data_IF_998484915701
#
_entry.id   IF_998484915701
#
_cell.length_a   1.000
_cell.length_b   1.000
_cell.length_c   1.000
_cell.angle_alpha   90.00
_cell.angle_beta   90.00
_cell.angle_gamma   90.00
#
_symmetry.space_group_name_H-M   'P 1'
#
loop_
_entity.id
_entity.type
_entity.pdbx_description
1 polymer ?
#
# COMPACT_ATOMS: atom_id res chain seq x y z
N UNK A 1 21.95 -25.82 16.50
CA UNK A 1 23.30 -24.69 16.96
C UNK A 1 22.64 -23.28 16.93
N UNK A 2 22.60 -22.18 17.77
CA UNK A 2 21.76 -21.22 18.36
C UNK A 2 22.85 -19.80 17.53
N UNK A 3 22.13 -19.45 16.00
CA UNK A 3 22.11 -18.40 15.69
C UNK A 3 21.77 -17.09 16.52
N UNK A 4 22.81 -16.82 17.69
CA UNK A 4 22.71 -15.51 18.09
C UNK A 4 23.00 -14.19 17.20
N UNK A 5 22.14 -13.97 16.22
CA UNK A 5 22.45 -12.54 15.40
C UNK A 5 23.72 -11.96 16.57
N UNK A 6 25.14 -11.77 16.02
CA UNK A 6 25.65 -10.29 16.21
C UNK A 6 24.90 -9.15 15.68
N UNK A 7 24.04 -8.44 16.21
CA UNK A 7 23.68 -7.24 16.16
C UNK A 7 24.64 -6.62 16.50
N UNK A 8 26.18 -6.34 15.74
CA UNK A 8 27.33 -5.83 16.31
C UNK A 8 27.15 -4.78 15.34
N UNK A 9 26.96 -2.78 15.59
CA UNK A 9 27.63 -1.61 15.09
C UNK A 9 27.93 -1.47 13.21
N UNK A 10 26.46 -1.54 12.57
CA UNK A 10 26.20 -1.01 11.99
C UNK A 10 24.85 -0.31 12.02
N UNK A 11 25.06 1.60 11.62
CA UNK A 11 23.92 2.14 11.58
C UNK A 11 22.95 1.68 10.84
N UNK A 12 21.72 2.06 10.75
CA UNK A 12 20.50 1.88 10.03
C UNK A 12 21.06 2.23 8.49
N UNK A 13 21.63 3.43 8.59
CA UNK A 13 22.04 3.93 7.25
C UNK A 13 23.45 3.16 6.55
N UNK A 14 24.14 2.18 7.05
CA UNK A 14 24.64 1.54 6.87
C UNK A 14 24.31 0.29 6.17
N UNK A 15 23.22 -0.29 6.54
CA UNK A 15 22.37 -1.09 5.86
C UNK A 15 21.69 -0.83 4.84
N UNK A 16 21.19 0.44 4.70
CA UNK A 16 20.59 1.05 3.72
C UNK A 16 21.09 1.50 2.57
N UNK A 17 22.76 1.70 2.72
CA UNK A 17 23.25 2.49 1.22
C UNK A 17 24.59 1.34 1.15
N UNK A 18 24.66 0.01 1.70
CA UNK A 18 25.64 -1.40 1.20
C UNK A 18 24.65 -1.95 0.47
N UNK A 19 23.46 -1.95 1.27
CA UNK A 19 22.49 -3.55 0.44
C UNK A 19 21.62 -2.36 -1.00
N UNK A 20 21.46 -1.26 -0.90
CA UNK A 20 20.73 -0.33 -2.26
C UNK A 20 19.06 -1.11 -1.71
N UNK A 21 18.35 -0.77 -3.31
CA UNK A 21 17.12 -0.74 -3.64
C UNK A 21 16.94 -2.13 -3.63
N UNK A 22 16.33 -3.57 -3.14
CA UNK A 22 16.56 -4.90 -3.67
C UNK A 22 15.15 -4.94 -4.49
N UNK A 23 14.73 -5.37 -5.31
CA UNK A 23 13.40 -5.25 -5.87
C UNK A 23 13.38 -6.85 -5.81
N UNK A 24 11.82 -6.61 -5.31
CA UNK A 24 11.57 -8.16 -5.11
C UNK A 24 10.41 -8.19 -5.86
N UNK A 25 9.92 -9.86 -6.12
CA UNK A 25 8.85 -10.17 -7.20
C UNK A 25 8.39 -11.44 -6.96
N UNK A 26 6.92 -11.17 -6.29
CA UNK A 26 6.08 -12.44 -6.06
C UNK A 26 5.41 -12.77 -7.03
N UNK A 27 5.03 -14.05 -7.24
CA UNK A 27 4.14 -14.63 -8.32
C UNK A 27 2.95 -15.29 -7.93
N UNK A 28 2.08 -15.06 -8.35
CA UNK A 28 0.42 -16.07 -8.30
C UNK A 28 0.76 -16.61 -8.54
N UNK A 29 0.92 -18.03 -8.03
CA UNK A 29 0.62 -19.37 -8.67
C UNK A 29 -0.45 -20.37 -7.94
N UNK A 30 -1.18 -21.16 -8.77
CA UNK A 30 -2.40 -21.98 -8.54
C UNK A 30 -1.99 -23.16 -7.70
N UNK A 31 -2.67 -23.23 -6.50
CA UNK A 31 -2.35 -24.43 -5.71
C UNK A 31 -2.05 -25.58 -6.24
N UNK A 32 -3.36 -26.16 -7.53
CA UNK A 32 -3.21 -27.12 -8.11
C UNK A 32 -2.06 -27.46 -9.03
N UNK A 33 -1.05 -26.58 -9.28
CA UNK A 33 -0.09 -26.35 -10.15
C UNK A 33 0.67 -26.92 -9.23
N UNK A 34 1.04 -26.61 -7.98
CA UNK A 34 1.96 -26.83 -6.55
C UNK A 34 1.79 -28.12 -6.47
N UNK A 35 0.69 -29.02 -6.50
CA UNK A 35 0.88 -30.32 -5.72
C UNK A 35 0.63 -31.43 -6.78
N UNK A 36 0.02 -31.10 -7.96
CA UNK A 36 -0.07 -32.25 -8.94
C UNK A 36 1.51 -32.52 -9.66
N UNK A 37 2.40 -31.78 -9.55
CA UNK A 37 3.34 -31.76 -10.34
C UNK A 37 2.85 -31.63 -12.03
N UNK A 38 3.94 -31.02 -12.79
CA UNK A 38 3.72 -30.66 -14.18
C UNK A 38 2.84 -31.51 -15.09
N UNK A 39 1.80 -31.57 -15.37
CA UNK A 39 1.05 -32.31 -16.01
C UNK A 39 0.92 -31.53 -18.06
N UNK A 40 0.85 -32.33 -18.76
CA UNK A 40 1.13 -31.73 -19.93
C UNK A 40 -0.06 -30.75 -20.55
N UNK A 41 -0.36 -29.40 -20.80
CA UNK A 41 -0.93 -28.15 -20.27
C UNK A 41 -1.60 -28.10 -19.29
N UNK A 42 -0.99 -26.66 -18.37
CA UNK A 42 -1.46 -26.06 -17.57
C UNK A 42 -2.52 -24.95 -18.57
N UNK A 43 -4.11 -24.78 -18.23
CA UNK A 43 -5.41 -24.33 -18.68
C UNK A 43 -4.69 -22.40 -18.04
N UNK A 44 -4.36 -22.64 -17.34
CA UNK A 44 -4.24 -20.74 -17.18
C UNK A 44 -2.85 -20.67 -17.84
N UNK A 45 -3.15 -19.64 -18.54
CA UNK A 45 -1.89 -19.04 -19.55
C UNK A 45 -1.41 -17.53 -18.30
N UNK A 46 -2.14 -16.85 -17.32
CA UNK A 46 -1.86 -16.01 -17.01
C UNK A 46 -0.95 -16.13 -15.37
N UNK A 47 -0.60 -15.13 -15.47
CA UNK A 47 0.76 -15.37 -14.04
C UNK A 47 0.81 -14.03 -13.49
N UNK A 48 -0.20 -13.82 -12.90
CA UNK A 48 -0.41 -12.17 -12.13
C UNK A 48 0.91 -12.13 -11.06
N UNK A 49 1.82 -10.76 -11.24
CA UNK A 49 2.59 -11.09 -10.40
C UNK A 49 2.54 -9.21 -9.25
N UNK A 50 3.04 -9.46 -8.09
CA UNK A 50 2.99 -8.43 -7.08
C UNK A 50 4.88 -8.15 -7.28
N UNK A 51 5.45 -6.63 -7.61
CA UNK A 51 6.57 -6.12 -7.77
C UNK A 51 7.02 -5.21 -6.12
N UNK A 52 7.37 -5.44 -5.49
CA UNK A 52 7.76 -4.32 -4.47
C UNK A 52 9.18 -3.63 -4.38
N UNK A 53 9.07 -2.68 -4.68
CA UNK A 53 10.28 -1.37 -5.00
C UNK A 53 10.52 -0.56 -3.60
N UNK A 54 11.79 -1.01 -2.97
CA UNK A 54 12.09 -0.28 -1.27
C UNK A 54 12.45 0.79 -1.72
N UNK A 55 11.93 2.31 -1.26
CA UNK A 55 11.72 3.44 -1.37
C UNK A 55 13.06 4.23 -0.59
N UNK A 56 13.38 5.25 -0.43
CA UNK A 56 13.35 6.19 0.17
C UNK A 56 12.98 7.48 -0.14
N UNK A 57 12.48 8.34 0.76
CA UNK A 57 11.70 9.28 0.95
C UNK A 57 13.17 10.80 0.25
N UNK A 58 14.51 10.56 0.32
CA UNK A 58 15.60 11.34 -0.19
C UNK A 58 16.38 9.80 -0.90
N UNK A 59 16.00 10.28 -2.49
CA UNK A 59 17.14 9.18 -2.87
C UNK A 59 17.54 10.29 -3.96
N UNK A 60 18.80 9.71 -4.86
CA UNK A 60 19.29 10.36 -5.93
C UNK A 60 18.56 10.01 -7.08
N UNK A 61 18.59 11.48 -7.58
CA UNK A 61 17.65 11.70 -9.18
C UNK A 61 17.82 9.95 -10.04
N UNK A 62 19.20 9.23 -10.07
CA UNK A 62 19.48 8.51 -10.85
C UNK A 62 18.82 6.78 -10.38
N UNK A 63 18.50 7.01 -8.97
CA UNK A 63 17.75 6.06 -8.26
C UNK A 63 16.50 6.12 -8.77
N UNK A 64 15.94 7.28 -8.97
CA UNK A 64 13.93 7.91 -8.92
C UNK A 64 14.03 7.45 -10.64
N UNK A 65 14.90 8.07 -11.31
CA UNK A 65 14.82 7.64 -12.72
C UNK A 65 14.85 6.43 -12.99
N UNK A 66 15.40 5.35 -12.59
CA UNK A 66 15.25 3.84 -12.48
C UNK A 66 13.75 3.63 -12.29
N UNK A 67 13.37 3.81 -11.21
CA UNK A 67 12.10 3.30 -10.91
C UNK A 67 10.83 3.91 -11.83
N UNK A 68 11.23 5.36 -12.17
CA UNK A 68 10.08 5.57 -13.39
C UNK A 68 10.91 5.05 -14.14
N UNK A 69 11.62 4.85 -15.26
CA UNK A 69 11.68 3.62 -16.34
C UNK A 69 11.08 2.27 -16.18
N UNK A 70 11.42 2.17 -14.83
CA UNK A 70 10.74 0.33 -14.69
C UNK A 70 9.18 0.60 -14.48
N UNK A 71 8.76 1.43 -14.15
CA UNK A 71 7.19 1.58 -14.47
C UNK A 71 6.50 2.11 -15.24
N UNK A 72 7.03 2.59 -16.24
CA UNK A 72 6.65 3.47 -17.19
C UNK A 72 6.49 2.07 -18.38
N UNK A 73 7.53 1.52 -18.40
CA UNK A 73 8.09 0.21 -19.13
C UNK A 73 6.81 -0.75 -18.97
N UNK A 74 7.00 -0.71 -17.84
CA UNK A 74 5.42 -1.87 -17.12
C UNK A 74 4.25 -1.83 -17.36
N UNK A 75 3.73 -0.65 -17.18
CA UNK A 75 2.36 0.28 -17.67
C UNK A 75 2.26 0.24 -19.15
N UNK A 76 3.14 0.54 -20.59
CA UNK A 76 3.55 0.15 -21.55
C UNK A 76 3.40 -1.32 -22.14
N UNK A 77 3.95 -1.54 -21.39
CA UNK A 77 4.13 -3.80 -21.89
C UNK A 77 2.75 -4.05 -20.63
N UNK A 78 2.03 -3.76 -20.41
CA UNK A 78 0.64 -4.59 -19.89
C UNK A 78 -0.17 -3.04 -19.14
N UNK A 79 -1.37 -3.82 -19.76
CA UNK A 79 -2.85 -2.92 -19.77
C UNK A 79 -2.89 -2.99 -18.38
N UNK A 80 -2.65 -4.01 -17.83
CA UNK A 80 -2.99 -4.21 -16.27
C UNK A 80 -2.08 -4.08 -15.98
N UNK A 81 -1.31 -2.96 -15.61
CA UNK A 81 -0.58 -2.44 -14.23
C UNK A 81 -1.35 -1.16 -13.34
N UNK A 82 -1.13 -1.97 -11.76
CA UNK A 82 -1.59 -1.16 -10.98
C UNK A 82 -0.34 -0.74 -10.34
N UNK A 83 -0.31 0.80 -9.69
CA UNK A 83 0.76 1.00 -9.05
C UNK A 83 0.06 1.52 -7.54
N UNK A 84 0.13 1.01 -6.47
CA UNK A 84 -0.07 1.52 -5.26
C UNK A 84 0.79 2.29 -4.25
N UNK A 85 0.39 3.49 -4.34
CA UNK A 85 1.77 4.68 -3.88
C UNK A 85 1.35 4.31 -2.19
N UNK A 86 2.41 5.11 -1.50
CA UNK A 86 2.10 5.34 -0.40
C UNK A 86 1.57 6.51 -0.14
N UNK A 87 0.62 6.55 0.62
CA UNK A 87 0.26 8.20 1.06
C UNK A 87 -1.04 8.20 1.69
N UNK A 88 -0.96 8.42 3.30
CA UNK A 88 -2.32 8.60 3.29
C UNK A 88 -3.32 9.59 2.99
N UNK A 89 -4.60 9.07 2.89
CA UNK A 89 -5.71 10.06 2.13
C UNK A 89 -6.45 10.33 3.44
N UNK A 90 -6.40 11.82 3.03
CA UNK A 90 -7.34 12.63 4.40
C UNK A 90 -8.40 12.30 4.48
N UNK A 91 -9.12 12.28 3.29
CA UNK A 91 -10.39 11.73 2.85
C UNK A 91 -10.65 11.72 1.16
N UNK A 92 -12.06 10.65 1.38
CA UNK A 92 -12.70 10.01 -0.14
C UNK A 92 -12.60 11.47 -1.36
N UNK A 93 -13.47 12.14 -0.60
CA UNK A 93 -13.16 13.47 -1.89
C UNK A 93 -11.58 13.72 -1.96
N UNK A 94 -10.35 14.00 -1.25
CA UNK A 94 -9.17 14.39 -1.47
C UNK A 94 -8.93 13.29 -2.64
N UNK A 95 -9.17 11.62 -2.00
CA UNK A 95 -8.63 11.00 -3.23
C UNK A 95 -8.97 11.21 -4.41
N UNK A 96 -9.98 11.53 -4.38
CA UNK A 96 -11.51 11.36 -6.04
C UNK A 96 -10.82 12.46 -6.97
N UNK A 97 -10.60 13.77 -5.92
CA UNK A 97 -10.14 15.15 -6.46
C UNK A 97 -8.19 14.71 -7.02
N UNK A 98 -7.21 13.81 -6.16
CA UNK A 98 -6.50 13.60 -6.91
C UNK A 98 -6.14 12.39 -8.10
N UNK A 99 -7.44 11.69 -8.51
CA UNK A 99 -7.67 10.99 -9.35
C UNK A 99 -7.79 12.02 -10.22
N UNK A 100 -9.02 12.59 -10.36
CA UNK A 100 -9.17 13.94 -11.11
C UNK A 100 -7.60 14.11 -11.84
N UNK A 101 -7.22 14.66 -10.91
CA UNK A 101 -6.02 15.95 -11.33
C UNK A 101 -5.06 14.63 -12.05
N UNK A 102 -4.52 13.52 -11.85
CA UNK A 102 -4.61 12.34 -12.57
C UNK A 102 -5.06 12.30 -14.05
N UNK A 103 -5.61 12.22 -14.34
CA UNK A 103 -6.67 12.30 -15.54
C UNK A 103 -6.23 13.32 -16.17
N UNK A 104 -6.77 14.45 -15.84
CA UNK A 104 -6.23 15.79 -16.37
C UNK A 104 -4.87 16.27 -17.11
N UNK A 105 -4.28 15.28 -15.88
CA UNK A 105 -2.52 15.77 -16.61
C UNK A 105 -2.05 14.62 -17.52
N UNK A 106 -2.48 13.59 -17.31
CA UNK A 106 -2.78 12.09 -18.96
C UNK A 106 -3.56 12.96 -19.57
N UNK A 107 -4.65 13.54 -19.79
CA UNK A 107 -5.18 13.97 -20.99
C UNK A 107 -4.52 15.02 -21.66
N UNK A 108 -3.93 15.83 -21.02
CA UNK A 108 -2.92 17.39 -21.78
C UNK A 108 -1.74 17.08 -21.63
N UNK A 109 -1.12 17.38 -23.15
CA UNK A 109 0.44 16.66 -23.13
C UNK A 109 1.26 17.96 -22.76
N UNK A 110 0.84 18.70 -23.25
CA UNK A 110 1.04 20.19 -22.79
C UNK A 110 1.49 20.55 -20.89
N UNK A 111 0.66 20.27 -20.34
CA UNK A 111 0.31 19.85 -19.21
C UNK A 111 1.63 19.04 -18.45
N UNK A 112 1.21 17.83 -19.20
CA UNK A 112 2.10 16.51 -18.54
C UNK A 112 3.69 16.93 -18.64
N UNK A 113 4.51 17.97 -20.04
CA UNK A 113 5.61 18.26 -19.97
C UNK A 113 5.63 19.58 -18.76
N UNK A 114 5.01 20.40 -18.72
CA UNK A 114 4.82 21.24 -17.47
C UNK A 114 5.16 20.67 -16.36
N UNK A 115 4.35 19.23 -16.21
CA UNK A 115 4.83 18.93 -14.84
C UNK A 115 6.30 18.21 -14.53
N UNK A 116 6.64 17.93 -15.99
CA UNK A 116 7.80 16.98 -15.87
C UNK A 116 9.24 18.05 -15.14
N UNK A 117 9.21 19.00 -16.78
CA UNK A 117 9.46 19.98 -16.48
C UNK A 117 9.71 20.53 -14.74
N UNK A 118 8.65 20.65 -14.17
CA UNK A 118 8.88 21.63 -12.69
C UNK A 118 8.96 20.76 -11.95
N UNK A 119 9.13 19.20 -12.05
CA UNK A 119 9.80 18.38 -11.30
C UNK A 119 11.05 18.08 -11.56
N UNK A 120 11.72 18.59 -12.58
CA UNK A 120 12.90 18.50 -12.46
C UNK A 120 13.86 19.72 -11.90
N UNK A 121 12.98 21.04 -12.26
CA UNK A 121 13.19 22.36 -11.69
C UNK A 121 12.88 22.16 -10.46
N UNK A 122 12.38 21.34 -9.61
CA UNK A 122 11.49 21.18 -8.10
C UNK A 122 10.94 22.45 -7.59
N UNK A 123 9.93 22.83 -8.88
CA UNK A 123 9.31 24.27 -8.30
C UNK A 123 7.58 24.19 -8.11
N UNK A 124 7.80 22.68 -8.14
CA UNK A 124 5.72 22.06 -7.80
C UNK A 124 5.30 22.46 -6.49
N UNK A 125 6.59 22.85 -5.47
CA UNK A 125 5.98 23.17 -4.17
C UNK A 125 6.54 24.32 -3.89
N UNK A 126 6.18 25.08 -2.71
CA UNK A 126 6.91 26.64 -2.84
C UNK A 126 7.62 26.07 -1.61
N UNK A 127 9.27 27.06 -1.17
CA UNK A 127 9.96 27.12 -0.26
C UNK A 127 9.93 26.80 0.84
N UNK A 128 8.70 26.98 1.60
CA UNK A 128 7.55 26.96 2.54
C UNK A 128 6.93 25.34 2.44
N UNK A 129 6.68 25.19 1.71
CA UNK A 129 5.99 23.96 1.85
C UNK A 129 6.87 22.89 1.75
N UNK A 130 7.66 22.97 1.08
CA UNK A 130 8.91 22.14 1.12
C UNK A 130 9.83 21.64 2.30
N UNK A 131 9.92 22.83 3.18
CA UNK A 131 10.90 22.77 4.36
C UNK A 131 9.77 21.93 5.18
N UNK A 132 8.24 22.37 4.92
CA UNK A 132 6.96 21.67 6.18
C UNK A 132 7.88 20.15 5.63
N UNK A 133 7.70 19.78 4.46
CA UNK A 133 8.27 18.75 3.96
C UNK A 133 8.88 17.96 4.59
N UNK A 134 10.26 18.46 4.29
CA UNK A 134 11.44 18.23 5.19
C UNK A 134 11.51 17.74 6.28
N UNK A 135 10.57 19.01 7.14
CA UNK A 135 10.62 18.52 8.56
C UNK A 135 9.63 17.08 9.29
N UNK A 136 8.50 17.19 8.41
CA UNK A 136 7.74 15.77 8.53
C UNK A 136 8.42 14.70 8.36
N UNK A 137 9.24 14.58 7.19
CA UNK A 137 10.46 13.73 6.90
C UNK A 137 11.78 13.42 7.65
N UNK A 138 12.05 14.73 8.75
CA UNK A 138 13.07 14.74 9.77
C UNK A 138 14.09 14.65 8.44
N UNK A 139 14.07 15.41 7.78
CA UNK A 139 15.19 15.74 6.01
C UNK A 139 15.63 17.08 6.35
N UNK A 140 17.46 17.36 6.68
CA UNK A 140 17.49 18.70 6.45
C UNK A 140 17.72 19.43 5.20
N UNK A 141 16.92 20.63 5.23
CA UNK A 141 16.30 21.38 4.36
C UNK A 141 17.59 21.75 3.30
N UNK A 142 18.32 22.29 4.06
CA UNK A 142 19.54 23.46 3.52
C UNK A 142 20.27 22.29 2.97
N UNK A 143 20.60 21.38 3.57
CA UNK A 143 21.39 20.23 2.66
C UNK A 143 21.11 19.98 1.81
N UNK A 144 19.56 19.52 1.91
CA UNK A 144 19.12 19.03 0.36
C UNK A 144 18.84 19.77 -0.54
N UNK A 145 18.81 21.25 -0.35
CA UNK A 145 18.92 22.04 -1.04
C UNK A 145 20.42 22.43 -1.86
N UNK A 146 21.50 22.01 -0.92
CA UNK A 146 23.30 22.22 -1.63
C UNK A 146 23.23 21.27 -2.00
N UNK A 147 22.26 20.11 -2.45
CA UNK A 147 22.56 18.97 -3.55
C UNK A 147 21.28 18.87 -4.19
N UNK A 148 20.66 19.90 -4.28
CA UNK A 148 19.68 19.83 -5.42
C UNK A 148 20.09 19.53 -6.94
N UNK A 149 21.46 18.91 -7.33
CA UNK A 149 21.92 18.20 -8.47
C UNK A 149 22.21 17.32 -8.77
N UNK A 150 22.20 16.42 -7.33
CA UNK A 150 22.06 15.01 -7.36
C UNK A 150 21.28 14.14 -6.98
N UNK A 151 20.24 14.47 -5.44
CA UNK A 151 18.96 14.31 -4.55
C UNK A 151 18.28 14.83 -4.80
N UNK A 152 16.96 13.95 -4.46
CA UNK A 152 15.59 14.81 -4.82
C UNK A 152 14.27 13.71 -3.52
N UNK A 153 13.42 14.89 -3.30
CA UNK A 153 12.39 14.06 -2.43
C UNK A 153 11.59 13.54 -3.31
N UNK A 154 11.26 12.37 -2.48
CA UNK A 154 10.28 11.81 -3.53
C UNK A 154 8.60 12.29 -3.85
N UNK A 155 8.01 12.72 -2.80
CA UNK A 155 7.32 13.81 -3.12
C UNK A 155 7.39 15.03 -3.85
N UNK A 156 8.62 15.56 -4.55
CA UNK A 156 9.20 16.91 -5.60
C UNK A 156 9.36 16.42 -6.42
N UNK A 157 9.49 15.19 -6.84
CA UNK A 157 10.33 14.37 -8.23
C UNK A 157 9.43 13.49 -8.45
N UNK A 158 9.71 11.84 -7.76
CA UNK A 158 9.18 10.77 -8.01
C UNK A 158 7.48 10.56 -8.54
N UNK A 159 6.54 11.44 -7.36
CA UNK A 159 5.30 11.27 -7.13
C UNK A 159 4.99 12.41 -8.51
N UNK A 160 4.97 13.92 -8.86
CA UNK A 160 4.80 14.34 -9.77
C UNK A 160 5.05 13.62 -11.42
N UNK A 161 6.20 13.22 -11.38
CA UNK A 161 6.65 12.20 -12.67
C UNK A 161 6.35 11.38 -13.23
N UNK A 162 5.40 10.35 -12.24
CA UNK A 162 4.89 9.17 -11.79
C UNK A 162 2.93 9.87 -12.37
N UNK A 163 2.68 10.95 -12.07
CA UNK A 163 1.49 11.22 -12.25
C UNK A 163 1.41 11.88 -13.89
N UNK A 164 2.38 12.17 -14.20
CA UNK A 164 2.92 12.92 -16.03
C UNK A 164 3.17 11.71 -16.41
N UNK A 165 3.49 10.56 -15.87
CA UNK A 165 3.64 9.42 -16.89
C UNK A 165 2.99 8.41 -17.16
N UNK A 166 2.14 7.73 -15.93
CA UNK A 166 1.37 6.89 -15.36
C UNK A 166 0.15 7.27 -14.49
N UNK A 167 -0.83 8.49 -14.44
CA UNK A 167 -1.48 8.25 -13.93
C UNK A 167 -2.54 8.13 -13.63
N UNK A 168 -2.90 7.07 -14.59
CA UNK A 168 -4.44 6.76 -15.01
C UNK A 168 -3.87 4.81 -13.84
N UNK A 169 -3.14 4.39 -14.19
CA UNK A 169 -2.38 3.59 -13.25
C UNK A 169 -1.79 3.52 -11.71
N UNK A 170 -2.27 4.59 -11.33
CA UNK A 170 -1.78 4.83 -9.50
C UNK A 170 -3.14 4.95 -9.08
N UNK A 171 -2.89 4.15 -7.82
CA UNK A 171 -4.13 3.92 -6.97
C UNK A 171 -3.45 4.71 -5.68
N UNK A 172 -3.90 5.50 -4.64
CA UNK A 172 -3.42 6.03 -3.38
C UNK A 172 -4.25 5.40 -2.34
N UNK A 173 -5.95 4.88 -2.55
CA UNK A 173 -6.60 4.06 -1.26
C UNK A 173 -6.21 2.74 -0.75
N UNK A 174 -4.81 2.13 -1.60
CA UNK A 174 -3.89 0.75 -0.74
C UNK A 174 -3.21 1.38 0.39
N UNK A 175 -3.58 2.39 1.17
CA UNK A 175 -3.28 2.75 2.43
C UNK A 175 -4.23 3.41 3.38
N UNK A 176 -4.35 3.90 4.80
CA UNK A 176 -5.19 3.94 5.36
C UNK A 176 -5.61 5.42 4.67
N UNK A 177 -6.99 5.86 5.21
CA UNK A 177 -7.98 6.70 5.01
C UNK A 177 -7.76 7.56 6.68
N UNK A 178 -7.65 8.72 6.37
CA UNK A 178 -7.85 9.26 7.80
C UNK A 178 -8.68 8.97 9.23
N UNK A 179 -9.96 8.14 8.91
CA UNK A 179 -10.82 8.01 9.61
C UNK A 179 -10.65 6.84 10.27
N UNK A 180 -10.02 5.71 9.14
CA UNK A 180 -9.18 4.81 9.77
C UNK A 180 -8.14 4.93 10.46
N UNK A 181 -7.38 5.23 10.90
CA UNK A 181 -6.20 6.27 10.90
C UNK A 181 -6.77 6.83 12.79
N UNK A 182 -8.01 7.69 13.21
CA UNK A 182 -8.41 8.19 14.23
C UNK A 182 -9.01 6.88 14.79
N UNK A 183 -9.85 6.00 14.12
CA UNK A 183 -10.24 4.80 14.54
C UNK A 183 -9.36 3.98 15.79
N UNK A 184 -8.63 3.18 14.68
CA UNK A 184 -7.07 2.66 15.13
C UNK A 184 -6.39 3.17 16.43
N UNK A 185 -6.58 4.98 16.27
CA UNK A 185 -5.78 5.69 17.67
C UNK A 185 -6.58 5.82 18.88
N UNK A 186 -7.89 5.61 18.55
CA UNK A 186 -8.69 5.26 19.72
C UNK A 186 -8.96 3.91 20.41
N UNK A 187 -8.63 3.19 19.52
CA UNK A 187 -8.65 1.53 20.23
C UNK A 187 -7.67 1.36 20.44
N UNK A 188 -6.33 2.18 20.51
CA UNK A 188 -5.28 1.84 20.98
C UNK A 188 -4.71 2.70 22.18
N UNK A 189 -5.35 3.64 22.20
CA UNK A 189 -5.91 4.74 23.27
C UNK A 189 -6.81 3.95 24.85
N UNK A 190 -7.66 2.98 23.97
CA UNK A 190 -8.39 2.26 25.13
C UNK A 190 -7.60 1.21 26.03
N UNK A 191 -6.84 0.62 24.81
CA UNK A 191 -5.60 -0.46 25.51
C UNK A 191 -4.38 -0.12 26.30
N UNK A 192 -4.48 1.16 26.09
CA UNK A 192 -2.67 1.80 26.60
C UNK A 192 -3.92 2.10 27.84
N UNK A 193 -4.83 2.81 27.75
CA UNK A 193 -5.55 3.13 29.62
C UNK A 193 -5.86 1.83 30.05
N UNK A 194 -5.88 0.96 29.56
CA UNK A 194 -6.21 -0.39 30.44
C UNK A 194 -4.44 -0.80 31.08
N UNK A 195 -3.42 -0.18 30.53
CA UNK A 195 -2.16 -0.72 31.06
C UNK A 195 -1.82 0.49 31.93
N UNK A 196 -2.37 1.36 32.06
CA UNK A 196 -2.31 2.40 33.13
C UNK A 196 -1.33 3.39 32.17
N UNK A 197 -0.99 3.46 30.73
CA UNK A 197 -0.77 4.43 29.59
C UNK A 197 -1.35 5.38 28.76
N UNK A 198 -0.85 6.35 28.41
CA UNK A 198 -1.78 7.13 28.17
C UNK A 198 -0.91 8.14 26.46
N UNK A 199 -1.67 7.77 25.13
CA UNK A 199 -1.32 8.89 24.00
C UNK A 199 -0.99 10.08 24.18
N UNK A 200 -0.29 10.59 23.32
CA UNK A 200 -0.47 12.26 23.28
C UNK A 200 -1.85 12.89 23.04
N UNK A 201 -1.70 13.80 23.82
CA UNK A 201 -3.31 14.52 22.83
C UNK A 201 -3.63 14.96 21.40
N UNK A 202 -2.20 15.29 21.10
CA UNK A 202 -2.47 15.80 19.81
C UNK A 202 -0.78 15.31 19.05
N UNK A 203 -1.57 14.45 18.05
CA UNK A 203 -0.43 13.94 17.05
C UNK A 203 -0.25 14.11 15.89
N UNK A 204 0.98 14.87 15.32
CA UNK A 204 1.22 15.37 13.88
C UNK A 204 1.01 14.51 12.77
N UNK A 205 0.53 14.83 12.07
CA UNK A 205 0.59 13.59 10.41
C UNK A 205 2.11 12.88 10.37
N UNK A 206 3.12 13.70 10.04
CA UNK A 206 4.22 12.99 10.38
C UNK A 206 4.58 11.96 11.00
N UNK A 207 4.00 12.04 12.48
CA UNK A 207 4.26 11.03 13.69
C UNK A 207 3.06 10.00 13.32
N UNK A 208 2.53 9.71 12.63
CA UNK A 208 1.42 8.98 12.84
C UNK A 208 2.00 7.23 12.16
N UNK A 209 3.22 7.41 10.78
CA UNK A 209 4.32 6.50 11.06
C UNK A 209 4.96 5.91 11.83
N UNK A 210 5.18 6.72 13.03
CA UNK A 210 5.83 5.82 14.43
C UNK A 210 5.05 5.13 14.87
N UNK A 211 3.25 4.75 15.05
CA UNK A 211 2.80 4.30 15.80
C UNK A 211 2.65 3.19 15.30
N UNK A 212 3.12 1.83 15.68
CA UNK A 212 3.22 0.08 15.59
C UNK A 212 1.81 -0.42 14.96
N UNK A 213 0.63 -0.45 15.51
CA UNK A 213 -0.85 -0.16 15.22
C UNK A 213 -0.85 0.43 14.10
N UNK A 214 -0.65 1.57 13.95
CA UNK A 214 -0.64 2.42 12.84
C UNK A 214 -0.25 1.73 11.03
N UNK A 215 1.23 1.38 11.67
CA UNK A 215 2.42 0.91 10.52
C UNK A 215 1.49 -0.42 10.36
N UNK A 216 1.49 -1.23 11.28
CA UNK A 216 1.08 -2.82 11.00
C UNK A 216 -0.15 -2.81 10.19
N UNK A 217 -0.97 -1.62 10.23
CA UNK A 217 -2.47 -1.92 9.59
C UNK A 217 -1.94 -1.93 8.04
N UNK A 218 -1.55 -0.54 8.06
CA UNK A 218 -1.25 -0.11 6.62
C UNK A 218 -0.29 -0.79 6.11
N UNK A 219 0.70 -1.61 6.13
CA UNK A 219 1.06 -2.67 5.76
C UNK A 219 0.34 -3.76 4.95
N UNK A 220 -0.76 -4.59 6.18
CA UNK A 220 -1.50 -5.39 5.57
C UNK A 220 -2.52 -4.69 4.84
N UNK A 221 -3.16 -3.68 5.10
CA UNK A 221 -4.31 -3.34 3.74
C UNK A 221 -3.85 -3.45 2.76
N UNK A 222 -2.22 -2.83 2.08
CA UNK A 222 -1.47 -2.78 0.87
C UNK A 222 -1.45 -3.95 0.20
N UNK A 223 -0.51 -5.47 1.35
CA UNK A 223 -0.67 -6.71 0.85
C UNK A 223 -1.97 -7.33 0.84
N UNK A 224 -3.16 -7.05 1.12
CA UNK A 224 -4.51 -7.41 0.78
C UNK A 224 -4.68 -7.12 -0.55
N UNK A 225 -4.64 -5.68 -0.87
CA UNK A 225 -5.14 -5.14 -1.43
C UNK A 225 -4.59 -6.01 -3.29
N UNK A 226 -3.20 -5.72 -2.87
CA UNK A 226 -2.00 -6.47 -4.15
C UNK A 226 -2.81 -8.00 -4.20
N UNK A 227 -3.01 -8.21 -3.03
CA UNK A 227 -3.45 -9.92 -3.45
C UNK A 227 -4.36 -9.90 -4.06
N UNK A 228 -6.09 -9.21 -3.73
CA UNK A 228 -7.21 -9.43 -4.26
C UNK A 228 -6.86 -9.09 -5.76
N UNK A 229 -6.47 -7.93 -6.14
CA UNK A 229 -6.06 -7.63 -7.91
C UNK A 229 -5.20 -8.89 -8.28
N UNK A 230 -4.21 -9.54 -7.93
CA UNK A 230 -3.86 -10.39 -8.60
C UNK A 230 -4.62 -11.84 -8.78
N UNK A 231 -5.34 -12.23 -7.15
CA UNK A 231 -6.90 -13.07 -7.34
C UNK A 231 -7.41 -13.00 -8.91
N UNK A 232 -8.34 -11.42 -8.41
CA UNK A 232 -8.98 -11.06 -9.89
C UNK A 232 -8.37 -11.37 -11.06
N UNK A 233 -7.17 -10.82 -11.12
CA UNK A 233 -6.88 -10.94 -12.78
C UNK A 233 -6.56 -12.51 -13.13
N UNK A 234 -5.93 -13.45 -12.00
CA UNK A 234 -5.89 -14.70 -12.48
C UNK A 234 -7.24 -15.45 -12.79
N UNK A 235 -8.13 -15.23 -12.19
CA UNK A 235 -10.08 -15.89 -12.44
C UNK A 235 -10.42 -15.04 -13.85
N UNK A 236 -9.90 -13.93 -14.30
CA UNK A 236 -9.92 -13.95 -15.44
C UNK A 236 -9.09 -13.69 -16.39
N UNK A 237 -8.00 -14.71 -16.04
CA UNK A 237 -7.07 -15.03 -17.29
C UNK A 237 -6.04 -14.46 -17.96
N UNK A 238 -5.92 -12.93 -17.18
CA UNK A 238 -5.64 -11.73 -17.31
C UNK A 238 -4.19 -11.58 -16.88
N UNK A 239 -2.80 -11.11 -17.56
CA UNK A 239 -1.91 -11.24 -16.92
C UNK A 239 -1.88 -9.91 -16.08
N UNK A 240 -1.40 -9.84 -14.81
CA UNK A 240 -1.21 -8.00 -14.59
C UNK A 240 -0.25 -8.15 -13.30
N UNK A 241 0.10 -7.05 -13.40
CA UNK A 241 1.32 -6.55 -12.26
C UNK A 241 0.95 -5.68 -11.00
N UNK A 242 0.99 -5.76 -9.92
CA UNK A 242 0.93 -4.89 -8.62
C UNK A 242 2.20 -4.29 -8.15
N UNK A 243 2.40 -3.45 -8.81
CA UNK A 243 3.32 -2.62 -8.07
C UNK A 243 3.88 -1.75 -7.00
N UNK A 244 4.38 -1.83 -6.17
CA UNK A 244 4.32 -1.38 -4.63
C UNK A 244 5.64 -0.67 -4.36
N UNK A 245 5.31 0.72 -4.59
CA UNK A 245 6.81 1.55 -4.90
C UNK A 245 7.09 2.22 -2.95
N UNK A 246 7.13 1.63 -2.09
CA UNK A 246 6.77 1.84 -0.91
C UNK A 246 8.35 2.56 0.21
N UNK A 247 8.36 3.05 1.13
CA UNK A 247 9.35 3.16 1.78
C UNK A 247 9.95 1.93 2.38
N UNK A 248 11.23 1.60 2.39
CA UNK A 248 12.22 1.28 2.59
C UNK A 248 12.04 -0.32 3.63
N UNK A 249 11.56 0.88 4.88
CA UNK A 249 11.38 -0.03 6.47
C UNK A 249 9.71 -0.56 6.28
N UNK A 250 9.21 -0.54 5.00
CA UNK A 250 7.74 -1.25 4.91
C UNK A 250 7.59 -2.05 4.18
N UNK A 251 8.63 -2.46 3.16
CA UNK A 251 8.56 -3.33 2.08
C UNK A 251 8.81 -5.04 2.74
N UNK A 252 9.61 -5.10 3.88
CA UNK A 252 10.03 -6.60 4.34
C UNK A 252 8.50 -7.08 4.74
N UNK A 253 7.73 -6.14 6.03
CA UNK A 253 6.70 -6.61 6.50
C UNK A 253 5.46 -6.61 5.18
N UNK A 254 5.69 -6.00 4.20
CA UNK A 254 4.52 -5.98 2.98
C UNK A 254 4.37 -7.55 2.61
N UNK A 255 5.95 -7.92 1.95
CA UNK A 255 5.88 -8.99 1.84
C UNK A 255 5.94 -10.38 2.54
N UNK A 256 6.19 -10.17 4.19
CA UNK A 256 5.37 -11.09 4.96
C UNK A 256 4.07 -11.19 4.87
N UNK A 257 3.32 -10.01 4.63
CA UNK A 257 1.85 -10.14 4.87
C UNK A 257 1.60 -10.91 3.30
N UNK A 258 1.94 -10.78 2.69
CA UNK A 258 1.25 -11.41 1.25
C UNK A 258 2.11 -12.35 1.25
N UNK A 259 2.93 -12.89 1.60
CA UNK A 259 3.45 -14.89 2.03
C UNK A 259 2.29 -15.40 3.08
N UNK A 260 2.18 -14.40 4.18
CA UNK A 260 1.37 -14.69 5.35
C UNK A 260 0.10 -15.24 5.40
N UNK A 261 -0.44 -14.71 4.18
CA UNK A 261 -2.07 -15.34 3.57
C UNK A 261 -1.60 -16.34 2.87
N UNK A 262 -0.85 -16.87 2.21
CA UNK A 262 -0.91 -18.36 2.25
C UNK A 262 -1.20 -19.23 2.78
N UNK A 263 -0.63 -18.77 4.62
CA UNK A 263 -1.70 -19.97 5.77
C UNK A 263 -3.13 -20.23 5.71
N UNK A 264 -3.53 -19.21 5.06
CA UNK A 264 -5.02 -19.73 5.14
C UNK A 264 -5.67 -20.55 4.53
N UNK A 265 -4.82 -21.25 3.53
CA UNK A 265 -4.89 -22.10 3.22
C UNK A 265 -4.85 -23.48 3.48
N UNK A 266 -4.05 -23.86 4.24
CA UNK A 266 -3.24 -24.95 4.78
C UNK A 266 -3.57 -25.64 6.18
N UNK A 267 -4.81 -24.91 6.76
CA UNK A 267 -5.42 -24.87 7.91
C UNK A 267 -6.92 -26.17 7.51
N UNK A 268 -7.22 -25.90 6.29
CA UNK A 268 -8.22 -27.20 5.80
C UNK A 268 -7.96 -28.19 5.60
N UNK A 269 -6.60 -28.80 5.98
CA UNK A 269 -6.14 -30.82 5.47
C UNK A 269 -6.08 -31.11 6.96
N UNK A 270 -6.32 -30.88 8.04
CA UNK A 270 -5.99 -31.73 9.34
C UNK A 270 -6.60 -31.51 10.77
N UNK A 271 -8.05 -31.99 10.74
CA UNK A 271 -8.57 -31.84 11.88
C UNK A 271 -9.80 -32.94 11.07
N UNK A 272 -9.16 -34.32 11.13
CA UNK A 272 -9.91 -35.06 11.83
C UNK A 272 -10.03 -35.63 12.80
N UNK A 273 -10.79 -35.55 13.81
CA UNK A 273 -11.06 -36.00 15.49
C UNK A 273 -11.97 -35.27 15.93
N UNK A 274 -13.20 -35.85 15.78
CA UNK A 274 -14.31 -36.24 16.71
C UNK A 274 -14.01 -35.33 17.84
N UNK A 275 -15.15 -34.93 18.30
CA UNK A 275 -16.58 -35.33 19.57
C UNK A 275 -17.65 -34.48 19.46
N UNK A 276 -18.55 -35.55 18.86
CA UNK A 276 -20.48 -34.73 19.35
C UNK A 276 -20.70 -34.47 20.62
N UNK A 277 -21.38 -33.11 20.75
CA UNK A 277 -22.30 -33.05 21.68
C UNK A 277 -23.34 -31.92 21.66
N UNK A 278 -24.52 -32.15 21.01
CA UNK A 278 -25.91 -32.02 20.98
C UNK A 278 -26.42 -31.32 22.70
N UNK A 279 -27.05 -30.36 22.89
CA UNK A 279 -28.40 -30.13 23.13
C UNK A 279 -29.67 -28.83 22.55
N UNK A 280 -30.55 -28.79 22.28
CA UNK A 280 -31.41 -27.83 21.80
C UNK A 280 -31.73 -26.96 22.73
N UNK A 281 -33.03 -25.99 22.34
CA UNK A 281 -34.06 -25.77 23.38
C UNK A 281 -34.90 -24.24 22.60
N UNK A 282 -35.56 -24.11 21.51
CA UNK A 282 -36.61 -23.61 22.07
C UNK A 282 -36.81 -22.41 22.41
N UNK A 283 -38.19 -21.28 22.31
CA UNK A 283 -39.35 -21.44 21.44
C UNK A 283 -39.57 -19.58 20.91
N UNK A 284 -40.45 -19.82 20.38
CA UNK A 284 -41.41 -18.70 20.23
C UNK A 284 -41.20 -17.05 20.19
N UNK A 285 -42.36 -16.26 19.60
CA UNK A 285 -43.01 -16.41 18.51
C UNK A 285 -43.88 -14.69 18.50
N UNK A 286 -44.34 -14.26 17.43
CA UNK A 286 -45.04 -13.40 16.98
C UNK A 286 -45.00 -12.40 17.18
N UNK A 287 -45.38 -10.93 16.49
CA UNK A 287 -45.92 -10.63 15.58
C UNK A 287 -45.89 -8.88 15.33
N UNK A 288 -46.40 -8.73 14.19
CA UNK A 288 -47.36 -7.70 13.69
C UNK A 288 -46.77 -5.89 13.75
N UNK A 289 -46.51 -4.88 12.61
CA UNK A 289 -48.11 -4.01 12.07
C UNK A 289 -46.74 -2.53 12.01
N UNK A 290 -46.44 -2.15 10.54
CA UNK A 290 -46.67 -1.42 10.22
C UNK A 290 -48.12 -0.28 10.08
N UNK A 291 -48.14 0.54 9.53
CA UNK A 291 -47.64 0.99 8.45
C UNK A 291 -47.52 2.94 8.13
N UNK A 292 -47.02 3.16 7.26
CA UNK A 292 -47.48 4.47 6.45
C UNK A 292 -47.03 6.05 6.64
N UNK A 293 -46.64 6.54 5.39
CA UNK A 293 -46.48 7.65 4.84
C UNK A 293 -45.49 7.76 3.38
N UNK A 294 -46.22 7.75 2.56
CA UNK A 294 -45.58 8.51 1.08
C UNK A 294 -45.95 9.98 0.81
N UNK A 295 -45.13 11.10 0.65
CA UNK A 295 -45.73 11.94 -0.64
C UNK A 295 -43.82 12.85 -1.22
N UNK A 296 -43.96 12.79 -1.98
CA UNK A 296 -43.30 14.20 -2.84
C UNK A 296 -41.87 14.53 -2.49
N UNK A 297 -41.03 14.47 -3.84
CA UNK A 297 -41.02 15.22 -4.66
C UNK A 297 -39.96 15.28 -6.12
N UNK A 298 -40.71 15.30 -7.31
CA UNK A 298 -39.23 15.07 -8.56
C UNK A 298 -37.91 15.84 -8.49
N UNK A 299 -36.77 15.22 -8.88
CA UNK A 299 -35.80 15.45 -9.79
C UNK A 299 -35.85 15.64 -11.18
N UNK A 300 -35.26 16.37 -11.97
CA UNK A 300 -35.37 16.40 -13.58
C UNK A 300 -34.32 15.49 -14.00
N UNK A 301 -34.47 15.21 -15.20
CA UNK A 301 -33.33 14.27 -15.97
C UNK A 301 -32.69 14.70 -16.70
N UNK A 302 -31.67 14.84 -17.23
CA UNK A 302 -30.56 14.77 -17.85
C UNK A 302 -29.53 13.32 -18.17
N UNK A 303 -28.72 12.96 -19.45
CA UNK A 303 -29.04 11.93 -19.81
C UNK A 303 -27.45 11.20 -19.60
N UNK A 304 -27.67 10.33 -19.36
CA UNK A 304 -26.15 9.45 -19.55
C UNK A 304 -24.96 8.64 -19.49
N UNK A 305 -26.22 7.47 -18.61
CA UNK A 305 -26.03 6.05 -18.15
C UNK A 305 -26.17 4.93 -19.07
N UNK A 306 -25.53 4.46 -19.42
CA UNK A 306 -26.13 2.57 -20.25
C UNK A 306 -25.10 2.06 -19.38
N UNK A 307 -25.79 1.15 -18.70
CA UNK A 307 -26.99 0.48 -18.19
C UNK A 307 -26.73 -0.72 -17.84
N UNK A 308 -27.37 -1.20 -16.60
CA UNK A 308 -27.37 -2.34 -16.04
C UNK A 308 -29.12 -2.79 -15.80
N UNK A 309 -29.44 -3.61 -16.62
CA UNK A 309 -30.70 -3.78 -16.45
C UNK A 309 -30.87 -4.83 -15.23
N UNK A 310 -31.85 -4.29 -14.22
CA UNK A 310 -32.77 -4.81 -13.14
C UNK A 310 -33.87 -5.98 -13.34
N UNK A 311 -33.67 -7.19 -13.09
CA UNK A 311 -34.94 -7.94 -12.94
C UNK A 311 -35.22 -8.52 -11.49
N UNK A 312 -36.22 -7.14 -10.92
CA UNK A 312 -36.68 -7.22 -9.70
C UNK A 312 -37.76 -8.28 -9.83
N UNK A 313 -37.56 -9.17 -8.47
CA UNK A 313 -38.84 -9.65 -7.93
C UNK A 313 -38.83 -11.07 -7.12
N UNK A 314 -38.81 -10.27 -5.33
CA UNK A 314 -39.39 -11.74 -5.07
C UNK A 314 -38.70 -12.20 -3.94
N UNK A 315 -38.86 -12.05 -2.45
CA UNK A 315 -38.62 -12.54 -1.42
C UNK A 315 -37.85 -13.06 -0.30
N UNK A 316 -37.90 -12.77 0.98
CA UNK A 316 -37.67 -13.64 1.85
C UNK A 316 -35.86 -12.97 2.56
N UNK A 317 -36.37 -12.47 3.71
CA UNK A 317 -34.89 -12.57 4.95
C UNK A 317 -34.95 -13.55 5.09
N UNK A 318 -33.65 -13.95 4.90
CA UNK A 318 -32.47 -15.23 5.67
C UNK A 318 -31.15 -14.87 6.07
N UNK A 319 -30.60 -14.27 7.27
CA UNK A 319 -29.59 -14.37 7.65
C UNK A 319 -28.59 -14.91 6.71
N UNK A 320 -27.90 -14.83 5.64
CA UNK A 320 -26.80 -15.60 5.00
C UNK A 320 -25.84 -15.91 5.84
N UNK A 321 -25.98 -17.08 6.59
CA UNK A 321 -24.61 -18.23 7.17
C UNK A 321 -23.52 -17.66 6.97
N UNK A 322 -22.23 -17.37 7.60
CA UNK A 322 -21.13 -17.49 7.24
C UNK A 322 -20.42 -18.26 6.18
N UNK A 323 -20.36 -17.94 5.30
CA UNK A 323 -19.23 -18.68 4.21
C UNK A 323 -18.37 -19.05 4.61
N UNK A 324 -18.47 -20.35 4.66
CA UNK A 324 -17.10 -21.24 4.17
C UNK A 324 -16.31 -20.47 3.52
N UNK A 325 -15.22 -20.13 4.23
CA UNK A 325 -14.35 -19.70 3.04
C UNK A 325 -13.19 -21.21 2.21
N UNK A 326 -13.78 -20.81 1.28
CA UNK A 326 -12.82 -21.96 0.15
C UNK A 326 -11.48 -21.50 0.26
N UNK A 327 -10.46 -22.18 0.04
CA UNK A 327 -9.26 -22.44 0.20
C UNK A 327 -8.91 -21.39 -0.69
N UNK A 328 -8.04 -20.29 -0.81
CA UNK A 328 -7.36 -19.79 -2.09
C UNK A 328 -7.02 -19.83 -3.05
N UNK A 329 -7.47 -19.84 -4.51
CA UNK A 329 -6.94 -20.81 -5.10
C UNK A 329 -5.35 -20.61 -5.88
N UNK A 330 -4.85 -19.72 -4.97
CA UNK A 330 -3.73 -18.93 -5.62
C UNK A 330 -2.59 -19.04 -4.19
N UNK A 331 -1.26 -19.39 -4.30
CA UNK A 331 0.05 -18.82 -3.31
C UNK A 331 1.02 -17.94 -4.12
N UNK A 332 1.12 -16.99 -3.10
CA UNK A 332 1.81 -16.43 -3.57
C UNK A 332 3.58 -16.67 -2.85
N UNK A 333 4.37 -16.73 -4.26
CA UNK A 333 5.69 -17.48 -4.26
C UNK A 333 6.67 -16.28 -4.60
N UNK A 334 7.90 -16.28 -3.71
CA UNK A 334 9.04 -15.50 -3.92
C UNK A 334 9.82 -15.55 -5.53
N UNK A 335 9.74 -14.95 -6.41
CA UNK A 335 11.00 -15.25 -7.72
C UNK A 335 11.94 -15.77 -7.29
N UNK A 336 12.58 -16.77 -7.45
CA UNK A 336 14.40 -16.98 -7.09
C UNK A 336 15.10 -16.12 -7.92
N UNK A 337 14.95 -15.33 -8.87
CA UNK A 337 15.57 -14.31 -9.30
C UNK A 337 15.16 -12.76 -8.92
N UNK A 338 16.27 -12.25 -8.15
CA UNK A 338 16.58 -10.95 -7.92
C UNK A 338 16.37 -10.01 -9.18
N UNK A 339 15.05 -9.19 -9.07
CA UNK A 339 14.92 -8.53 -10.35
C UNK A 339 15.45 -7.30 -10.42
N UNK A 340 15.97 -6.24 -9.40
CA UNK A 340 16.98 -5.35 -9.82
C UNK A 340 17.86 -5.16 -8.31
N UNK A 341 18.89 -4.55 -7.82
CA UNK A 341 19.45 -3.91 -7.20
C UNK A 341 20.06 -2.50 -7.59
N UNK A 342 19.30 -2.02 -7.19
CA UNK A 342 19.37 -0.05 -7.08
C UNK A 342 20.28 0.62 -6.28
N UNK A 343 21.20 0.59 -6.04
CA UNK A 343 21.57 1.77 -4.93
C UNK A 343 21.02 3.11 -5.07
N UNK A 344 20.29 3.50 -3.74
CA UNK A 344 20.03 4.82 -3.39
C UNK A 344 20.46 5.96 -3.44
N UNK A 345 22.00 5.69 -3.55
CA UNK A 345 23.35 6.67 -3.76
C UNK A 345 22.51 8.16 -2.44
N UNK A 346 22.84 8.60 -1.27
CA UNK A 346 22.32 9.28 -1.08
C UNK A 346 23.17 9.26 0.19
N UNK A 347 23.95 10.58 0.48
CA UNK A 347 24.99 10.73 1.82
C UNK A 347 24.35 10.30 3.26
N UNK A 348 25.21 10.53 3.95
CA UNK A 348 25.38 9.86 5.21
C UNK A 348 24.22 10.56 6.12
N UNK A 349 24.69 12.21 5.88
CA UNK A 349 24.28 13.55 5.99
C UNK A 349 23.05 13.40 6.01
N UNK A 350 22.24 13.62 5.28
CA UNK A 350 21.16 13.83 5.29
C UNK A 350 20.37 12.77 6.07
N UNK A 351 20.87 11.52 6.41
CA UNK A 351 19.82 10.33 6.41
C UNK A 351 19.99 10.30 8.40
N UNK A 352 20.98 10.77 8.88
CA UNK A 352 21.61 10.75 10.21
C UNK A 352 21.74 11.63 10.46
N UNK A 353 20.92 12.15 12.01
CA UNK A 353 21.52 13.53 12.36
C UNK A 353 22.46 13.94 13.12
N UNK A 354 23.38 14.67 12.80
CA UNK A 354 24.60 14.97 13.66
C UNK A 354 23.54 14.32 15.44
N UNK A 355 25.07 14.06 15.97
CA UNK A 355 25.03 14.12 17.42
C UNK A 355 25.03 15.08 17.79
N UNK A 356 23.75 15.60 18.49
CA UNK A 356 23.98 16.95 19.24
C UNK A 356 24.61 17.08 20.48
N UNK A 357 25.95 18.05 20.11
CA UNK A 357 26.95 17.97 21.08
C UNK A 357 27.01 17.32 22.34
N UNK A 358 27.31 16.56 22.21
CA UNK A 358 28.36 16.00 23.93
C UNK A 358 29.15 16.89 23.97
N UNK A 359 29.12 17.92 24.87
CA UNK A 359 29.55 18.74 25.57
C UNK A 359 30.47 19.62 25.45
N UNK A 360 29.91 21.30 25.70
CA UNK A 360 30.33 22.02 26.48
C UNK A 360 29.98 22.21 27.71
N UNK A 361 30.03 21.62 28.90
CA UNK A 361 30.07 21.80 30.07
C UNK A 361 31.77 21.33 31.11
N UNK A 362 32.98 22.09 30.52
CA UNK A 362 33.98 21.46 31.56
C UNK A 362 34.69 23.74 31.43
N UNK A 363 34.64 24.15 32.67
CA UNK A 363 35.34 25.37 33.21
C UNK A 363 34.25 25.68 33.73
N UNK A 364 34.04 26.25 34.73
CA UNK A 364 34.36 26.92 35.59
C UNK A 364 34.12 26.57 37.16
#
# INVERSE_FOLDING_TARGET
>A
MSFMRTRLLRSAYDELVVVGSRWTRLRAVSVDAIEVGPPHVQSHLAHPIITVIPMLHVASIKFYDRVLEYIDHAVKRNRDTLVLLEGICDSEAAEKQQMQEYQEIMQNAALRQTMLAKADDNTLYSPEVMKEICQEMGVRYDLLQSMESTVRLQECYLKPKLAAMCGLNLRNHADLHMHEVQRLLEEESARLQALGECLPSSIAVSQLGTFPVIRKHRERKVAQVARVHCTRWFEQEADGEVIIPWGYFHTEAIIHYILEGNKSTSAAGDAVGVDVASSTGASDSADAASPSGEASTRSFIAPGELGTKEVAAGGGVDAAMATKHAPPRLMFVEADELLAKVPFSVPKELIEREPHDAGISKRS
#
